data_IF_762568743627
#
_entry.id   IF_762568743627
#
_cell.length_a   1.000
_cell.length_b   1.000
_cell.length_c   1.000
_cell.angle_alpha   90.00
_cell.angle_beta   90.00
_cell.angle_gamma   90.00
#
_symmetry.space_group_name_H-M   'P 1'
#
loop_
_entity.id
_entity.type
_entity.pdbx_description
1 polymer ?
#
# COMPACT_ATOMS: atom_id res chain seq x y z
N UNK A 1 14.53 2.39 11.25
CA UNK A 1 15.27 3.21 10.26
C UNK A 1 13.98 4.26 10.83
N UNK A 2 14.57 5.30 11.65
CA UNK A 2 13.88 6.75 12.44
C UNK A 2 12.72 7.18 11.15
N UNK A 3 11.50 7.17 12.20
CA UNK A 3 10.43 7.65 11.33
C UNK A 3 10.21 8.92 10.63
N UNK A 4 10.95 9.96 11.21
CA UNK A 4 11.18 11.32 10.83
C UNK A 4 12.11 11.56 9.76
N UNK A 5 12.63 10.24 9.05
CA UNK A 5 14.02 10.12 7.89
C UNK A 5 12.80 9.96 7.09
N UNK A 6 11.71 9.35 6.50
CA UNK A 6 10.84 9.12 5.83
C UNK A 6 10.16 10.08 5.05
N UNK A 7 11.17 11.24 4.86
CA UNK A 7 11.00 12.21 4.19
C UNK A 7 11.78 12.61 2.89
N UNK A 8 11.32 13.37 2.49
CA UNK A 8 12.09 14.04 1.16
C UNK A 8 12.82 14.80 1.98
N UNK A 9 14.53 15.55 1.30
CA UNK A 9 15.33 15.73 1.98
C UNK A 9 15.28 17.54 2.29
N UNK A 10 14.33 17.52 1.18
CA UNK A 10 13.90 19.08 1.34
C UNK A 10 13.06 19.56 2.40
N UNK A 11 12.23 18.67 2.72
CA UNK A 11 11.18 18.81 3.47
C UNK A 11 11.88 19.43 5.20
N UNK A 12 12.86 18.75 5.47
CA UNK A 12 13.92 19.59 6.38
C UNK A 12 13.53 20.75 6.89
N UNK A 13 13.90 21.83 5.75
CA UNK A 13 14.14 22.85 6.46
C UNK A 13 12.77 23.72 6.26
N UNK A 14 11.45 22.80 5.38
CA UNK A 14 10.29 23.42 5.70
C UNK A 14 9.75 24.28 6.96
N UNK A 15 10.22 23.95 8.10
CA UNK A 15 9.67 24.18 9.22
C UNK A 15 9.91 25.52 9.09
N UNK A 16 10.74 25.78 8.54
CA UNK A 16 11.62 27.76 8.75
C UNK A 16 11.04 28.35 7.54
N UNK A 17 10.59 27.87 6.01
CA UNK A 17 10.29 28.52 5.30
C UNK A 17 8.60 28.75 5.32
N UNK A 18 7.84 28.34 6.14
CA UNK A 18 6.17 28.78 6.16
C UNK A 18 6.51 30.33 6.35
N UNK A 19 5.23 30.77 6.34
CA UNK A 19 5.32 32.07 6.61
C UNK A 19 5.34 32.24 8.30
N UNK A 20 5.79 33.29 8.98
CA UNK A 20 5.81 33.39 10.18
C UNK A 20 4.48 33.39 10.99
N UNK A 21 3.89 32.79 12.19
CA UNK A 21 2.71 33.03 12.69
C UNK A 21 1.70 31.38 11.76
N UNK A 22 2.36 30.84 11.20
CA UNK A 22 1.41 29.87 10.05
C UNK A 22 1.62 28.69 11.33
N UNK A 23 -0.22 28.52 11.82
CA UNK A 23 -0.44 27.59 12.85
C UNK A 23 -1.29 26.38 12.29
N UNK A 24 -1.75 26.10 10.81
CA UNK A 24 -2.63 24.72 10.35
C UNK A 24 -2.16 25.04 9.38
N UNK A 25 -1.80 23.79 8.74
CA UNK A 25 -1.19 23.38 6.98
C UNK A 25 -2.28 22.37 6.93
N UNK A 26 -3.38 22.38 6.04
CA UNK A 26 -4.30 21.55 5.22
C UNK A 26 -3.59 21.05 3.78
N UNK A 27 -3.51 20.14 3.66
CA UNK A 27 -3.16 19.48 2.34
C UNK A 27 -4.11 18.16 2.19
N UNK A 28 -4.51 17.59 1.12
CA UNK A 28 -5.16 16.85 -0.06
C UNK A 28 -4.32 15.72 -0.88
N UNK A 29 -4.35 14.46 -0.75
CA UNK A 29 -3.78 13.41 -1.77
C UNK A 29 -4.96 13.35 -2.82
N UNK A 30 -4.66 13.50 -3.85
CA UNK A 30 -5.80 13.29 -5.05
C UNK A 30 -5.54 12.93 -6.28
N UNK A 31 -5.59 11.54 -6.45
CA UNK A 31 -5.17 11.08 -8.16
C UNK A 31 -6.09 12.31 -9.32
N UNK A 32 -4.52 12.88 -9.95
CA UNK A 32 -5.07 13.73 -10.55
C UNK A 32 -5.48 13.70 -11.95
N UNK A 33 -5.34 12.60 -12.72
CA UNK A 33 -4.83 11.94 -13.70
C UNK A 33 -4.91 10.14 -14.08
N UNK A 34 -6.22 10.21 -15.13
CA UNK A 34 -6.35 9.01 -15.66
C UNK A 34 -5.44 8.60 -17.24
N UNK A 35 -4.42 9.59 -17.46
CA UNK A 35 -4.03 9.49 -18.49
C UNK A 35 -3.22 8.04 -19.10
N UNK A 36 -2.55 7.77 -18.19
CA UNK A 36 -2.05 6.10 -18.60
C UNK A 36 -2.81 4.97 -17.92
N UNK A 37 -3.77 5.19 -17.55
CA UNK A 37 -5.01 4.29 -17.08
C UNK A 37 -5.52 3.28 -17.91
N UNK A 38 -5.41 2.00 -18.06
CA UNK A 38 -6.27 1.02 -19.07
C UNK A 38 -7.85 1.68 -19.63
N UNK A 39 -8.00 1.16 -20.80
CA UNK A 39 -9.43 1.80 -21.47
C UNK A 39 -10.04 1.84 -20.36
N UNK A 40 -11.28 2.60 -20.59
CA UNK A 40 -12.05 2.50 -19.44
C UNK A 40 -12.15 2.45 -17.98
N UNK A 41 -10.92 2.69 -17.13
CA UNK A 41 -10.92 2.97 -15.54
C UNK A 41 -10.97 4.57 -15.55
N UNK A 42 -12.07 5.02 -15.48
CA UNK A 42 -12.87 6.76 -15.29
C UNK A 42 -12.46 6.92 -14.11
N UNK A 43 -12.53 5.88 -12.97
CA UNK A 43 -12.92 6.52 -11.74
C UNK A 43 -11.48 5.13 -10.86
N UNK A 44 -10.84 5.91 -9.38
CA UNK A 44 -10.17 4.93 -9.11
C UNK A 44 -10.85 4.54 -7.77
N UNK A 45 -10.67 3.38 -7.40
CA UNK A 45 -11.29 2.49 -6.29
C UNK A 45 -10.43 3.64 -5.06
N UNK A 46 -11.20 3.86 -4.06
CA UNK A 46 -10.79 4.48 -3.02
C UNK A 46 -10.51 3.32 -1.93
N UNK A 47 -9.12 2.50 -1.82
CA UNK A 47 -8.42 1.32 -1.32
C UNK A 47 -7.12 1.84 -0.41
N UNK A 48 -6.88 1.42 0.75
CA UNK A 48 -5.36 1.31 1.02
C UNK A 48 -5.50 2.39 2.09
N UNK A 49 -6.06 3.20 2.38
CA UNK A 49 -5.82 4.43 3.55
C UNK A 49 -6.10 3.47 4.90
N UNK A 50 -6.71 2.86 5.25
CA UNK A 50 -6.49 2.11 6.44
C UNK A 50 -5.16 1.69 6.53
N UNK A 51 -5.03 0.96 5.80
CA UNK A 51 -3.00 0.23 5.79
C UNK A 51 -2.59 0.91 5.79
N UNK A 52 -2.45 2.36 5.21
CA UNK A 52 -1.21 3.16 5.26
C UNK A 52 -1.39 3.73 6.53
N UNK A 53 -2.23 4.58 6.71
CA UNK A 53 -2.29 5.17 8.34
C UNK A 53 -2.28 4.13 9.91
N UNK A 54 -2.75 3.16 9.81
CA UNK A 54 -2.52 2.06 10.61
C UNK A 54 -1.23 1.69 10.62
N UNK A 55 -0.69 1.19 9.28
CA UNK A 55 1.63 1.60 9.52
C UNK A 55 2.27 2.75 10.01
N UNK A 56 1.78 2.99 9.46
CA UNK A 56 2.08 5.15 9.56
C UNK A 56 2.22 5.39 10.92
N UNK A 57 0.91 4.59 12.28
CA UNK A 57 1.07 5.13 13.60
C UNK A 57 1.52 4.03 14.20
N UNK A 58 1.33 2.62 14.04
CA UNK A 58 2.29 1.63 14.75
C UNK A 58 4.37 2.00 14.04
N UNK A 59 4.58 2.56 12.78
CA UNK A 59 5.80 2.30 12.32
C UNK A 59 6.41 3.74 13.64
N UNK A 60 5.39 4.62 13.49
CA UNK A 60 6.28 5.73 14.64
C UNK A 60 6.27 5.48 15.84
N UNK A 61 4.96 4.67 16.58
CA UNK A 61 5.29 3.87 17.25
C UNK A 61 6.31 3.14 17.86
N UNK A 62 7.03 1.98 17.35
CA UNK A 62 8.21 1.38 16.64
C UNK A 62 9.65 2.16 16.47
N UNK A 63 9.23 2.85 16.29
CA UNK A 63 11.00 3.33 15.72
C UNK A 63 10.77 5.07 15.57
N UNK A 64 10.23 5.97 16.92
CA UNK A 64 10.61 7.27 16.91
C UNK A 64 9.96 7.11 18.59
N UNK A 65 8.57 7.18 18.61
CA UNK A 65 8.32 7.46 20.13
C UNK A 65 8.65 6.42 21.72
N UNK A 66 9.28 4.92 21.07
CA UNK A 66 8.79 3.98 22.19
C UNK A 66 10.56 4.18 21.91
N UNK A 67 11.26 4.85 21.13
CA UNK A 67 12.87 4.72 21.56
C UNK A 67 13.21 5.84 22.62
N UNK A 68 14.28 5.56 23.17
CA UNK A 68 14.71 7.02 24.27
C UNK A 68 15.27 8.28 23.24
N UNK A 69 14.55 9.25 23.79
CA UNK A 69 14.20 10.61 23.33
C UNK A 69 16.04 10.64 22.70
N UNK A 70 16.62 10.68 23.33
CA UNK A 70 18.42 11.01 23.27
C UNK A 70 18.68 10.29 21.88
N UNK A 71 18.68 9.25 21.63
CA UNK A 71 19.07 8.20 20.82
C UNK A 71 18.54 8.66 19.52
N UNK A 72 17.17 9.07 18.83
CA UNK A 72 16.64 9.04 18.39
C UNK A 72 16.71 10.35 17.45
N UNK A 73 16.68 11.54 18.63
CA UNK A 73 17.17 13.27 18.34
C UNK A 73 18.78 13.07 17.86
N UNK A 74 19.61 12.43 18.57
CA UNK A 74 20.71 12.07 18.56
C UNK A 74 21.05 11.55 16.78
N UNK A 75 20.57 10.83 16.71
CA UNK A 75 20.75 9.89 15.47
C UNK A 75 20.20 10.38 14.20
N UNK A 76 18.94 11.44 14.40
CA UNK A 76 18.54 12.81 13.55
C UNK A 76 19.38 14.03 13.29
N UNK A 77 19.98 14.38 14.28
CA UNK A 77 20.94 15.48 14.30
C UNK A 77 22.43 15.32 13.64
N UNK A 78 22.97 14.05 13.80
CA UNK A 78 23.75 13.38 13.11
C UNK A 78 23.66 13.27 11.80
N UNK A 79 22.83 12.50 11.28
CA UNK A 79 22.37 12.14 9.58
C UNK A 79 22.28 13.48 8.77
N UNK A 80 21.04 14.33 9.33
CA UNK A 80 21.01 15.63 8.77
C UNK A 80 21.88 16.21 8.89
N UNK A 81 23.29 16.42 9.89
CA UNK A 81 24.04 17.54 9.70
C UNK A 81 24.99 17.28 8.60
N UNK A 82 25.24 15.86 8.71
CA UNK A 82 26.03 14.94 7.78
C UNK A 82 25.67 15.50 5.95
N UNK A 83 24.43 15.41 6.19
CA UNK A 83 23.28 15.19 4.76
C UNK A 83 23.81 16.70 4.65
N UNK A 84 23.36 17.76 5.43
CA UNK A 84 23.11 19.05 4.82
C UNK A 84 24.82 19.76 4.79
N UNK A 85 25.94 19.04 5.71
CA UNK A 85 27.02 19.76 5.25
C UNK A 85 27.47 20.82 6.50
N UNK A 86 26.23 20.93 7.58
CA UNK A 86 26.10 21.88 8.69
C UNK A 86 25.26 21.45 9.86
N UNK A 87 25.74 22.26 11.32
CA UNK A 87 24.98 21.77 12.24
C UNK A 87 23.18 22.11 11.78
N UNK A 88 23.00 20.75 12.48
CA UNK A 88 21.57 20.67 12.17
C UNK A 88 21.01 20.51 13.83
N UNK A 89 19.35 21.73 13.73
CA UNK A 89 18.91 21.75 14.89
C UNK A 89 17.69 21.15 14.83
N UNK A 90 17.55 20.03 16.24
CA UNK A 90 16.20 18.78 16.21
C UNK A 90 15.70 19.06 16.76
N UNK A 91 15.26 20.32 18.03
CA UNK A 91 14.48 21.00 19.10
C UNK A 91 13.24 20.54 18.06
N UNK A 92 12.58 20.88 16.86
CA UNK A 92 10.82 20.91 17.21
C UNK A 92 10.97 19.20 16.85
N UNK A 93 11.89 17.73 16.78
CA UNK A 93 11.42 17.18 16.85
C UNK A 93 11.90 16.21 17.81
N UNK A 94 12.71 17.32 18.83
CA UNK A 94 12.32 16.68 20.27
C UNK A 94 11.12 16.94 20.84
N UNK A 95 10.68 18.13 20.34
CA UNK A 95 9.51 18.41 21.00
C UNK A 95 8.37 18.02 20.79
N UNK A 96 8.45 17.46 19.44
CA UNK A 96 7.62 16.16 18.63
C UNK A 96 7.25 14.91 19.15
N UNK A 97 9.02 14.35 19.82
CA UNK A 97 9.11 13.28 20.85
C UNK A 97 7.97 13.28 21.81
N UNK A 98 8.62 14.88 22.70
CA UNK A 98 7.71 14.88 24.23
C UNK A 98 6.07 14.85 23.91
N UNK A 99 5.61 14.75 22.82
CA UNK A 99 4.02 14.82 22.60
C UNK A 99 3.78 12.85 22.46
N UNK A 100 4.92 12.57 22.03
CA UNK A 100 4.51 11.06 21.70
C UNK A 100 3.22 10.60 20.99
N UNK A 101 2.92 11.21 20.22
CA UNK A 101 2.04 10.62 18.84
C UNK A 101 1.85 11.86 17.95
N UNK A 102 1.45 11.04 16.71
CA UNK A 102 1.50 12.33 15.65
C UNK A 102 0.22 13.09 15.78
N UNK A 103 0.64 14.43 15.72
CA UNK A 103 -0.45 14.97 15.76
C UNK A 103 -0.97 15.85 14.74
N UNK A 104 -1.98 14.87 14.14
CA UNK A 104 -2.72 14.86 12.63
C UNK A 104 -4.65 14.37 13.13
N UNK A 105 -4.78 15.39 12.09
CA UNK A 105 -6.21 14.81 12.01
C UNK A 105 -6.25 14.39 10.38
N UNK A 106 -6.91 13.30 10.41
CA UNK A 106 -7.29 12.83 8.77
C UNK A 106 -8.67 12.88 8.45
N UNK A 107 -9.03 12.99 7.52
CA UNK A 107 -10.69 12.78 6.53
C UNK A 107 -9.73 11.64 5.33
N UNK A 108 -10.82 10.59 4.69
CA UNK A 108 -10.68 9.67 4.51
C UNK A 108 -11.98 9.66 3.59
N UNK A 109 -11.83 9.15 2.16
CA UNK A 109 -13.24 8.87 1.33
C UNK A 109 -13.40 7.47 1.95
N UNK A 110 -14.32 6.84 2.52
CA UNK A 110 -14.63 5.35 2.49
C UNK A 110 -13.89 4.41 1.70
N UNK A 111 -13.50 2.82 2.16
CA UNK A 111 -12.85 2.13 1.33
C UNK A 111 -14.12 1.61 0.63
N UNK A 112 -13.83 0.93 -0.75
CA UNK A 112 -14.51 0.16 -1.35
C UNK A 112 -15.32 0.73 -2.65
N UNK A 113 -15.34 2.42 -3.04
CA UNK A 113 -16.18 2.85 -3.83
C UNK A 113 -15.14 2.92 -4.36
N UNK A 114 -15.83 3.58 -5.76
CA UNK A 114 -15.24 3.96 -6.95
C UNK A 114 -15.54 5.85 -6.77
N UNK A 115 -14.40 6.41 -6.93
CA UNK A 115 -14.03 7.60 -6.98
C UNK A 115 -13.42 8.40 -8.04
N UNK A 116 -14.45 9.80 -8.84
CA UNK A 116 -14.04 9.99 -10.19
C UNK A 116 -12.15 10.81 -9.75
N UNK A 117 -11.67 10.76 -10.82
CA UNK A 117 -9.92 11.23 -10.98
C UNK A 117 -10.53 12.61 -10.26
N UNK A 118 -9.12 13.41 -9.55
CA UNK A 118 -9.31 15.09 -9.13
C UNK A 118 -10.66 15.43 -7.96
N UNK A 119 -10.75 14.28 -7.74
CA UNK A 119 -11.76 14.12 -6.14
C UNK A 119 -10.40 14.05 -4.83
N UNK A 120 -10.48 15.01 -3.92
CA UNK A 120 -9.04 13.97 -2.94
C UNK A 120 -10.21 12.94 -2.39
N UNK A 121 -9.30 11.77 -1.82
CA UNK A 121 -8.94 10.81 -1.17
C UNK A 121 -8.86 10.72 -0.16
N UNK A 122 -8.02 11.78 0.77
CA UNK A 122 -7.74 11.96 1.99
C UNK A 122 -7.28 13.44 1.89
N UNK A 123 -7.66 14.00 3.38
CA UNK A 123 -7.21 15.44 3.66
C UNK A 123 -6.38 14.99 5.27
N UNK A 124 -4.84 15.58 5.35
CA UNK A 124 -4.25 15.62 6.60
C UNK A 124 -4.22 16.68 7.19
N UNK A 125 -4.80 17.21 8.30
CA UNK A 125 -4.14 18.43 8.78
C UNK A 125 -3.27 18.59 10.14
N UNK A 126 -2.75 19.09 10.84
CA UNK A 126 -1.64 18.94 12.02
C UNK A 126 -3.17 19.56 12.86
N UNK A 127 -3.08 18.72 14.19
CA UNK A 127 -4.01 19.18 15.33
C UNK A 127 -3.29 20.22 16.68
N UNK A 128 -1.89 20.33 16.94
CA UNK A 128 -1.42 21.13 17.31
C UNK A 128 -0.70 22.50 16.56
N UNK A 129 -0.77 23.72 17.04
CA UNK A 129 -0.81 24.67 16.03
C UNK A 129 1.25 24.92 16.38
N UNK A 130 1.90 24.28 17.00
CA UNK A 130 3.31 24.24 17.25
C UNK A 130 3.55 23.11 16.01
N UNK A 131 2.87 22.31 15.51
CA UNK A 131 3.50 21.35 14.46
C UNK A 131 2.56 21.42 13.50
N UNK A 132 2.27 22.86 12.94
CA UNK A 132 2.14 22.84 11.70
C UNK A 132 3.08 21.93 10.41
N UNK A 133 4.08 22.03 10.80
CA UNK A 133 5.07 21.86 9.36
C UNK A 133 5.08 19.87 9.21
N UNK A 134 4.24 19.69 10.43
CA UNK A 134 3.98 17.97 10.47
C UNK A 134 3.58 17.42 9.10
N UNK A 135 2.22 17.99 8.64
CA UNK A 135 1.27 17.62 7.68
C UNK A 135 1.97 17.73 6.20
N UNK A 136 2.74 18.22 5.40
CA UNK A 136 3.36 18.30 4.78
C UNK A 136 5.20 17.56 4.68
N UNK A 137 5.34 16.94 5.83
CA UNK A 137 6.41 16.49 6.27
C UNK A 137 6.15 15.14 5.83
N UNK A 138 5.15 14.85 6.07
CA UNK A 138 4.41 13.59 6.09
C UNK A 138 4.01 13.02 4.36
N UNK A 139 4.09 14.09 3.89
CA UNK A 139 3.71 14.04 2.34
C UNK A 139 4.41 12.45 1.32
N UNK A 140 5.40 12.58 1.59
CA UNK A 140 6.10 11.98 0.85
C UNK A 140 6.16 10.29 1.33
N UNK A 141 6.17 9.72 2.60
CA UNK A 141 5.91 8.68 2.83
C UNK A 141 4.33 8.15 2.04
N UNK A 142 3.44 9.10 2.66
CA UNK A 142 1.88 8.99 2.34
C UNK A 142 1.38 8.66 0.86
N UNK A 143 2.31 9.41 0.20
CA UNK A 143 2.62 9.40 -1.32
C UNK A 143 3.42 8.35 -1.60
N UNK A 144 3.86 8.04 -0.95
CA UNK A 144 4.60 6.48 -1.68
C UNK A 144 3.84 5.54 -1.22
N UNK A 145 2.99 5.07 -0.47
CA UNK A 145 2.22 4.33 -0.02
C UNK A 145 0.79 4.07 -0.64
N UNK A 146 0.00 5.20 -0.59
CA UNK A 146 -1.48 5.32 -1.27
C UNK A 146 -1.98 5.23 -2.45
N UNK A 147 -0.67 5.21 -3.45
CA UNK A 147 -0.97 5.32 -4.75
C UNK A 147 -1.17 3.52 -5.24
N UNK A 148 -0.41 2.64 -5.26
CA UNK A 148 -0.27 1.28 -5.54
C UNK A 148 -1.74 0.47 -4.97
N UNK A 149 -2.14 0.56 -4.00
CA UNK A 149 -3.49 -0.11 -3.46
C UNK A 149 -4.40 0.07 -4.26
N UNK A 150 -4.40 1.45 -4.37
CA UNK A 150 -5.92 1.67 -5.02
C UNK A 150 -5.13 1.78 -6.85
N UNK A 151 -4.40 1.78 -7.57
CA UNK A 151 -4.51 1.35 -8.65
C UNK A 151 -4.69 -0.10 -8.78
N UNK A 152 -4.19 -1.09 -8.26
CA UNK A 152 -4.16 -2.64 -8.29
C UNK A 152 -5.67 -2.76 -8.06
N UNK A 153 -6.70 -1.81 -7.18
CA UNK A 153 -7.71 -2.25 -6.80
C UNK A 153 -8.76 -1.90 -7.85
N UNK A 154 -8.21 -0.33 -8.31
CA UNK A 154 -8.86 -0.18 -9.72
C UNK A 154 -9.07 -0.88 -11.47
N UNK A 155 -7.34 -1.70 -11.54
CA UNK A 155 -7.20 -2.06 -12.52
C UNK A 155 -7.81 -3.64 -12.46
N UNK A 156 -7.79 -4.20 -11.21
CA UNK A 156 -8.39 -5.48 -11.20
C UNK A 156 -10.17 -5.02 -11.49
N UNK A 157 -10.57 -4.30 -10.79
CA UNK A 157 -12.09 -4.00 -11.19
C UNK A 157 -12.67 -3.83 -12.98
N UNK A 158 -11.73 -3.21 -13.21
CA UNK A 158 -11.43 -2.79 -15.03
C UNK A 158 -11.76 -4.59 -15.69
N UNK A 159 -10.81 -5.15 -15.08
CA UNK A 159 -10.45 -6.48 -15.51
C UNK A 159 -12.35 -7.71 -15.17
N UNK A 160 -12.66 -7.44 -13.61
CA UNK A 160 -13.50 -7.89 -13.71
C UNK A 160 -14.90 -7.22 -14.24
N UNK A 161 -15.17 -6.26 -15.16
CA UNK A 161 -16.09 -5.90 -15.75
C UNK A 161 -15.83 -6.28 -16.81
N UNK A 162 -14.75 -6.05 -17.63
CA UNK A 162 -14.20 -7.19 -18.97
C UNK A 162 -15.02 -8.63 -18.53
N UNK A 163 -14.43 -9.33 -17.71
CA UNK A 163 -15.37 -10.78 -17.34
C UNK A 163 -16.65 -11.08 -17.38
N UNK A 164 -17.43 -9.99 -16.64
CA UNK A 164 -18.03 -10.05 -16.35
C UNK A 164 -19.42 -10.10 -17.49
N UNK A 165 -18.34 -8.60 -18.52
CA UNK A 165 -19.44 -8.47 -19.68
C UNK A 165 -19.27 -10.21 -20.71
N UNK A 166 -18.24 -10.74 -20.75
CA UNK A 166 -18.57 -12.03 -21.56
C UNK A 166 -18.69 -12.97 -20.88
N UNK A 167 -19.03 -13.45 -19.69
CA UNK A 167 -19.83 -14.22 -18.62
C UNK A 167 -21.32 -14.02 -19.51
N UNK A 168 -21.42 -13.16 -18.85
CA UNK A 168 -22.97 -12.42 -19.15
C UNK A 168 -23.55 -12.59 -20.50
N UNK A 169 -22.46 -13.11 -21.28
CA UNK A 169 -23.05 -13.43 -22.90
C UNK A 169 -22.70 -15.20 -23.36
N UNK A 170 -21.72 -15.50 -22.57
CA UNK A 170 -21.41 -17.20 -22.61
C UNK A 170 -21.39 -17.97 -21.65
N UNK A 171 -21.77 -17.64 -20.66
CA UNK A 171 -22.24 -18.37 -19.27
C UNK A 171 -22.87 -18.32 -18.03
N UNK A 172 -24.09 -17.43 -18.60
CA UNK A 172 -24.64 -16.80 -17.52
C UNK A 172 -24.97 -17.10 -16.13
N UNK A 173 -25.09 -18.77 -16.08
CA UNK A 173 -25.61 -19.41 -14.87
C UNK A 173 -24.12 -19.27 -14.04
N UNK A 174 -22.48 -19.26 -13.86
CA UNK A 174 -21.36 -19.13 -13.47
C UNK A 174 -20.65 -18.10 -13.16
N UNK A 175 -22.12 -16.74 -12.92
CA UNK A 175 -21.48 -15.70 -12.77
C UNK A 175 -20.45 -15.89 -11.46
N UNK A 176 -20.72 -16.51 -10.30
CA UNK A 176 -19.80 -16.22 -9.72
C UNK A 176 -18.53 -16.69 -9.29
N UNK A 177 -18.33 -17.52 -10.65
CA UNK A 177 -16.74 -17.83 -10.94
C UNK A 177 -15.88 -16.63 -10.82
N UNK A 178 -16.30 -15.80 -11.45
CA UNK A 178 -16.02 -14.35 -12.19
C UNK A 178 -14.79 -13.60 -11.08
N UNK A 179 -15.40 -14.42 -9.90
CA UNK A 179 -14.43 -14.30 -8.06
C UNK A 179 -12.69 -15.17 -8.49
N UNK A 180 -12.53 -16.17 -8.93
CA UNK A 180 -11.70 -16.48 -8.84
C UNK A 180 -10.99 -16.47 -10.52
N UNK A 181 -11.90 -15.83 -11.48
CA UNK A 181 -11.08 -15.50 -12.87
C UNK A 181 -9.98 -14.87 -12.68
N UNK A 182 -9.68 -14.07 -12.28
CA UNK A 182 -8.56 -13.04 -12.32
C UNK A 182 -7.67 -13.75 -11.07
N UNK A 183 -7.13 -14.14 -11.48
CA UNK A 183 -5.55 -14.97 -10.04
C UNK A 183 -4.26 -13.54 -10.20
N UNK A 184 -4.21 -13.35 -9.24
CA UNK A 184 -2.82 -12.44 -8.79
C UNK A 184 -1.50 -13.29 -8.72
N UNK A 185 -0.72 -13.43 -9.51
CA UNK A 185 0.61 -14.24 -9.61
C UNK A 185 1.99 -13.01 -9.63
N UNK A 186 1.74 -11.80 -9.16
CA UNK A 186 2.68 -10.49 -9.34
C UNK A 186 3.60 -10.92 -8.27
N UNK A 187 3.63 -11.45 -7.10
CA UNK A 187 4.37 -11.60 -5.87
C UNK A 187 6.11 -10.69 -6.59
N UNK A 188 6.42 -11.99 -7.59
CA UNK A 188 7.73 -11.71 -7.92
C UNK A 188 8.36 -10.73 -8.84
N UNK A 189 7.24 -10.37 -9.21
CA UNK A 189 7.48 -9.27 -10.33
C UNK A 189 7.21 -7.88 -9.72
N UNK A 190 7.19 -7.59 -8.67
CA UNK A 190 6.86 -6.21 -8.00
C UNK A 190 8.57 -5.67 -7.43
N UNK A 191 8.41 -4.35 -7.30
CA UNK A 191 9.67 -3.99 -6.75
C UNK A 191 10.44 -4.38 -5.23
N UNK A 192 9.14 -5.54 -4.54
CA UNK A 192 9.85 -5.49 -2.70
C UNK A 192 8.48 -6.05 -2.27
N UNK A 193 8.80 -6.35 -1.55
CA UNK A 193 7.63 -6.84 -0.34
C UNK A 193 6.50 -6.28 0.33
N UNK A 194 7.01 -4.98 0.68
CA UNK A 194 5.66 -3.71 0.35
C UNK A 194 5.38 -3.82 -0.53
N UNK A 195 5.98 -3.63 -1.69
CA UNK A 195 5.01 -3.41 -2.83
C UNK A 195 4.15 -4.53 -3.60
N UNK A 196 4.70 -5.75 -3.07
CA UNK A 196 3.57 -6.86 -3.43
C UNK A 196 2.53 -7.30 -2.33
N UNK A 197 2.45 -6.91 -1.33
CA UNK A 197 1.62 -6.44 -0.11
C UNK A 197 0.67 -5.55 -0.38
N UNK A 198 1.00 -4.54 -0.82
CA UNK A 198 0.05 -3.53 -1.03
C UNK A 198 -0.20 -3.40 -1.94
N UNK A 199 -0.39 -3.87 -3.66
CA UNK A 199 -0.83 -4.16 -4.34
C UNK A 199 -1.41 -5.37 -4.58
N UNK A 200 -1.17 -6.71 -4.30
CA UNK A 200 -1.88 -7.65 -3.59
C UNK A 200 -3.45 -7.84 -2.81
N UNK A 201 -3.02 -6.77 -1.51
CA UNK A 201 -4.32 -6.32 -1.06
C UNK A 201 -4.98 -5.61 -1.60
N UNK A 202 -4.83 -4.50 -2.97
CA UNK A 202 -5.82 -4.51 -4.34
C UNK A 202 -6.00 -5.13 -4.49
N UNK A 203 -5.42 -5.94 -5.23
CA UNK A 203 -6.51 -7.02 -5.93
C UNK A 203 -7.18 -8.24 -5.49
N UNK A 204 -6.91 -8.40 -3.94
CA UNK A 204 -7.53 -8.99 -3.20
C UNK A 204 -8.91 -8.39 -2.52
N UNK A 205 -8.80 -6.97 -2.77
CA UNK A 205 -10.14 -6.27 -2.41
C UNK A 205 -11.47 -6.32 -3.78
N UNK A 206 -11.36 -7.04 -5.07
CA UNK A 206 -12.41 -7.33 -6.07
C UNK A 206 -12.13 -8.86 -6.48
N UNK A 207 -11.02 -9.35 -5.91
CA UNK A 207 -10.55 -10.76 -6.34
C UNK A 207 -10.12 -11.99 -5.64
N UNK A 208 -10.76 -13.33 -5.46
CA UNK A 208 -10.80 -14.13 -4.37
C UNK A 208 -8.89 -15.21 -4.62
N UNK A 209 -8.65 -15.04 -6.38
CA UNK A 209 -7.65 -16.00 -6.10
C UNK A 209 -6.29 -14.91 -6.27
N UNK A 210 -5.34 -15.56 -5.77
CA UNK A 210 -3.88 -15.39 -5.54
C UNK A 210 -2.71 -15.82 -5.05
N UNK A 211 -1.84 -16.55 -5.67
CA UNK A 211 -0.51 -16.84 -5.39
C UNK A 211 -0.09 -15.89 -4.11
N UNK A 212 0.09 -14.21 -3.64
CA UNK A 212 0.72 -13.82 -3.17
C UNK A 212 0.21 -13.96 -1.58
N UNK A 213 0.72 -15.12 -1.11
CA UNK A 213 0.71 -15.72 0.17
C UNK A 213 0.67 -14.11 1.47
N UNK A 214 1.89 -13.85 1.08
CA UNK A 214 1.67 -12.40 2.52
C UNK A 214 0.44 -11.48 2.33
N UNK A 215 -0.70 -11.60 1.37
CA UNK A 215 -1.87 -10.67 1.16
C UNK A 215 -2.85 -11.02 2.81
N UNK A 216 -2.92 -12.34 2.85
CA UNK A 216 -4.20 -13.05 4.21
C UNK A 216 -3.18 -12.40 4.75
N UNK A 217 -1.85 -12.13 5.76
CA UNK A 217 -1.89 -12.22 6.90
C UNK A 217 -2.07 -10.44 7.00
N UNK A 218 -2.28 -9.42 5.80
CA UNK A 218 -2.00 -8.14 5.99
C UNK A 218 -3.53 -7.93 6.01
N UNK A 219 -4.18 -8.50 5.49
CA UNK A 219 -5.50 -8.11 5.39
C UNK A 219 -6.37 -8.67 7.06
N UNK A 220 -5.80 -9.36 7.39
CA UNK A 220 -6.05 -9.77 9.14
C UNK A 220 -5.56 -8.59 9.48
N UNK A 221 -4.39 -8.20 9.36
CA UNK A 221 -3.72 -7.31 10.20
C UNK A 221 -4.23 -5.95 10.53
N UNK A 222 -4.41 -5.16 9.30
CA UNK A 222 -4.96 -4.02 9.06
C UNK A 222 -6.45 -3.62 8.56
N UNK A 223 -7.24 -4.85 7.85
CA UNK A 223 -8.58 -5.15 7.63
C UNK A 223 -9.57 -6.01 8.66
N UNK A 224 -8.93 -6.04 9.96
CA UNK A 224 -9.06 -7.82 10.29
C UNK A 224 -10.38 -8.31 9.83
N UNK A 225 -9.62 -8.97 8.33
CA UNK A 225 -10.42 -10.13 7.73
C UNK A 225 -10.44 -11.23 8.36
N UNK A 226 -11.90 -11.69 8.48
CA UNK A 226 -11.97 -13.23 9.08
C UNK A 226 -12.64 -14.31 7.66
N UNK A 227 -12.20 -15.50 8.36
CA UNK A 227 -12.41 -16.77 7.49
C UNK A 227 -11.43 -16.66 6.14
N UNK A 228 -11.96 -17.23 5.02
CA UNK A 228 -11.29 -17.29 3.85
C UNK A 228 -11.22 -15.70 3.32
N UNK A 229 -9.73 -15.51 2.68
CA UNK A 229 -9.73 -14.26 2.46
C UNK A 229 -9.37 -14.46 1.16
N UNK A 230 -8.37 -15.29 0.32
CA UNK A 230 -7.94 -15.18 -1.24
C UNK A 230 -7.54 -17.01 -1.13
N UNK A 231 -7.50 -17.50 -2.52
CA UNK A 231 -7.17 -18.85 -2.65
C UNK A 231 -6.43 -19.42 -4.17
N UNK A 232 -5.97 -20.66 -3.94
CA UNK A 232 -5.32 -21.14 -5.30
C UNK A 232 -5.32 -22.22 -5.26
N UNK A 233 -4.95 -23.03 -6.13
CA UNK A 233 -4.80 -24.76 -6.38
C UNK A 233 -3.46 -24.67 -6.89
N UNK A 234 -3.45 -26.12 -6.59
CA UNK A 234 -1.91 -26.92 -6.72
C UNK A 234 -1.82 -26.69 -8.24
N UNK A 235 -0.75 -25.93 -8.58
CA UNK A 235 -0.14 -25.73 -9.75
C UNK A 235 1.22 -25.98 -9.65
N UNK A 236 1.69 -26.53 -10.85
CA UNK A 236 3.07 -26.45 -11.66
C UNK A 236 3.87 -25.08 -12.21
N UNK A 237 5.35 -25.31 -11.82
CA UNK A 237 6.26 -24.54 -12.86
C UNK A 237 6.94 -25.35 -13.59
N UNK A 238 7.73 -24.65 -14.21
CA UNK A 238 9.20 -24.77 -15.32
C UNK A 238 10.15 -26.22 -14.12
N UNK A 239 10.24 -25.51 -13.12
CA UNK A 239 11.21 -26.39 -12.46
C UNK A 239 10.70 -27.99 -12.33
N UNK A 240 9.49 -28.15 -12.09
CA UNK A 240 8.67 -29.71 -11.53
C UNK A 240 8.29 -30.06 -12.93
N UNK A 241 8.03 -29.40 -13.96
CA UNK A 241 7.66 -29.95 -15.28
C UNK A 241 9.06 -29.96 -15.74
N UNK A 242 10.41 -29.66 -15.72
CA UNK A 242 11.28 -30.16 -16.64
C UNK A 242 11.84 -31.21 -15.60
N UNK A 243 11.71 -31.56 -14.76
CA UNK A 243 12.26 -32.41 -13.13
C UNK A 243 11.96 -34.24 -14.21
N UNK A 244 11.30 -34.30 -14.82
CA UNK A 244 10.81 -35.41 -15.36
C UNK A 244 11.96 -35.61 -16.69
N UNK A 245 12.80 -34.61 -17.25
CA UNK A 245 13.62 -34.11 -18.43
C UNK A 245 12.59 -33.77 -19.92
N UNK A 246 12.71 -33.92 -20.99
CA UNK A 246 12.30 -33.52 -22.28
C UNK A 246 12.02 -34.91 -22.90
N UNK A 247 12.07 -35.90 -21.86
CA UNK A 247 12.00 -37.27 -22.32
C UNK A 247 10.76 -37.99 -21.75
N UNK A 248 10.79 -37.66 -20.69
CA UNK A 248 8.75 -37.69 -20.45
C UNK A 248 7.98 -37.11 -19.77
N UNK A 249 8.07 -35.83 -20.29
CA UNK A 249 6.58 -34.42 -20.00
C UNK A 249 5.42 -35.90 -19.84
N UNK A 250 5.15 -36.36 -20.47
CA UNK A 250 3.74 -37.44 -20.31
C UNK A 250 3.63 -37.89 -18.81
N UNK A 251 4.84 -38.95 -18.64
CA UNK A 251 4.90 -39.39 -17.48
C UNK A 251 4.78 -38.48 -16.47
N UNK A 252 5.82 -37.01 -16.01
CA UNK A 252 5.27 -36.21 -15.18
C UNK A 252 3.83 -35.58 -14.76
N UNK A 253 3.36 -35.68 -15.99
CA UNK A 253 1.45 -35.24 -16.18
C UNK A 253 0.75 -36.18 -15.43
N UNK A 254 0.91 -37.59 -15.54
CA UNK A 254 0.57 -38.79 -15.41
C UNK A 254 0.65 -38.33 -13.72
N UNK A 255 2.05 -38.94 -13.20
CA UNK A 255 2.38 -38.22 -11.55
C UNK A 255 1.42 -37.45 -11.22
N UNK A 256 1.57 -35.92 -11.70
CA UNK A 256 0.66 -35.08 -11.37
C UNK A 256 -0.69 -35.41 -11.00
N UNK A 257 -1.46 -36.06 -11.95
CA UNK A 257 -2.56 -36.14 -12.08
C UNK A 257 -2.95 -37.68 -10.81
N UNK A 258 -2.06 -38.28 -10.48
CA UNK A 258 -2.43 -39.32 -9.32
C UNK A 258 -2.06 -38.46 -8.62
N UNK A 259 -1.14 -37.57 -8.26
CA UNK A 259 -1.06 -36.84 -6.90
C UNK A 259 -1.61 -36.33 -6.39
N UNK A 260 -2.60 -35.31 -7.52
CA UNK A 260 -3.75 -34.04 -7.20
C UNK A 260 -4.94 -34.88 -7.69
N UNK A 261 -5.47 -36.01 -7.53
CA UNK A 261 -6.86 -37.05 -8.05
C UNK A 261 -8.09 -35.81 -7.99
N UNK A 262 -7.86 -35.11 -6.88
CA UNK A 262 -9.27 -34.08 -6.97
C UNK A 262 -9.31 -32.66 -7.31
N UNK A 263 -8.09 -31.90 -7.97
CA UNK A 263 -7.57 -30.94 -7.93
C UNK A 263 -6.79 -30.51 -6.71
#
# INVERSE_FOLDING_TARGET
MNGLLLTDGYKTGHHQQYPKGTEEVYSNWTPRSNKYAPKGCDKVVSFGQQYVFQWLHDYFQDNFFSKPKALVCNELKEELSLYLGTDYDVTHYEELHDLQYLPIKVKSIIEGVEVPVRVPMVTVVNTDKKFYWITNFLETILSTMLWQPMTSASIALCYKRIFKKWTLKTDKDNLAFIDFQGHDFSMRGMGGLQSAISSGMGHASVFLGSDTLPVISSLRNYYKAKGFVVGSVNATEHSVMCAGTKDDEIGTFRTLMQTYPTG
#
